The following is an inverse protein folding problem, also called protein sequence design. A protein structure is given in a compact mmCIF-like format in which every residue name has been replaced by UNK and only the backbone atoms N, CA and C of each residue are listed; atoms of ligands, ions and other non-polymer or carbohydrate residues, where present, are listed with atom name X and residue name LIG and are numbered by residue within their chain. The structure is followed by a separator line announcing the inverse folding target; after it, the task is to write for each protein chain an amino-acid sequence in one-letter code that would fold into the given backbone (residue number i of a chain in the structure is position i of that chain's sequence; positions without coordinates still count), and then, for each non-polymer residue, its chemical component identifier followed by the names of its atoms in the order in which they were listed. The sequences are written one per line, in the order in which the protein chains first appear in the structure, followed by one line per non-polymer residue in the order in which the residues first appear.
data_IF_808201783012
#
_entry.id   IF_808201783012
#
_cell.length_a   1.000
_cell.length_b   1.000
_cell.length_c   1.000
_cell.angle_alpha   90.00
_cell.angle_beta   90.00
_cell.angle_gamma   90.00
#
_symmetry.space_group_name_H-M   'P 1'
#
loop_
_entity.id
_entity.type
_entity.pdbx_description
1 polymer ?
#
# COMPACT_ATOMS: atom_id res chain seq x y z
N UNK A 1 15.38 3.90 -0.30
CA UNK A 1 14.14 3.04 0.11
C UNK A 1 13.18 3.72 1.16
N UNK A 2 12.11 3.95 1.18
CA UNK A 2 11.40 4.73 2.76
C UNK A 2 10.17 3.19 2.75
N UNK A 3 9.90 3.14 2.06
CA UNK A 3 8.28 1.96 1.98
C UNK A 3 8.84 0.91 3.11
N UNK A 4 10.06 0.47 3.16
CA UNK A 4 9.92 -0.45 4.27
C UNK A 4 10.12 -0.54 5.61
N UNK A 5 10.34 1.06 6.33
CA UNK A 5 10.36 1.32 7.25
C UNK A 5 9.53 2.36 7.87
N UNK A 6 8.56 2.72 6.69
CA UNK A 6 7.43 3.82 6.85
C UNK A 6 5.98 3.18 6.39
N UNK A 7 5.76 1.80 6.81
CA UNK A 7 4.62 1.40 5.97
C UNK A 7 3.77 2.46 5.87
N UNK A 8 2.99 2.76 7.17
CA UNK A 8 2.10 3.89 7.20
C UNK A 8 2.19 5.04 6.52
N UNK A 9 3.49 5.31 5.80
CA UNK A 9 3.67 6.81 5.07
C UNK A 9 3.24 6.46 3.54
N UNK A 10 2.84 5.11 3.40
CA UNK A 10 3.41 4.06 1.85
C UNK A 10 1.83 4.33 1.39
N UNK A 11 1.49 4.42 -0.25
CA UNK A 11 0.79 4.21 -0.27
C UNK A 11 1.35 3.06 -1.98
N UNK A 12 0.87 1.92 -1.98
CA UNK A 12 0.65 0.89 -2.87
C UNK A 12 0.07 1.08 -4.19
N UNK A 13 1.07 0.87 -4.94
CA UNK A 13 0.12 1.24 -6.52
C UNK A 13 0.82 -0.30 -7.46
N UNK A 14 -0.36 -0.70 -7.90
CA UNK A 14 0.57 -1.49 -9.57
C UNK A 14 1.29 -1.02 -10.06
N UNK A 15 2.28 -2.27 -10.10
CA UNK A 15 3.76 -2.21 -11.12
C UNK A 15 3.08 -2.01 -12.76
N UNK A 16 3.70 -1.00 -13.31
CA UNK A 16 3.13 -0.69 -15.04
C UNK A 16 3.73 -1.47 -15.65
N UNK A 17 3.17 -2.56 -16.75
CA UNK A 17 3.98 -3.04 -18.08
C UNK A 17 4.16 -2.92 -19.21
N UNK A 18 4.55 -2.15 -19.57
CA UNK A 18 3.91 -1.86 -21.02
C UNK A 18 2.21 -1.54 -21.70
N UNK A 19 1.45 -1.41 -20.59
CA UNK A 19 0.00 -1.48 -21.19
C UNK A 19 -0.31 0.51 -21.13
N UNK A 20 -0.11 0.18 -22.15
CA UNK A 20 -1.11 1.74 -22.67
C UNK A 20 -2.43 2.23 -22.29
N UNK A 21 -3.67 1.27 -21.92
CA UNK A 21 -4.25 1.46 -21.27
C UNK A 21 -4.33 1.50 -20.07
N UNK A 22 -3.42 1.35 -19.13
CA UNK A 22 -3.15 1.66 -17.53
C UNK A 22 -3.24 2.81 -17.33
N UNK A 23 -4.39 2.60 -15.97
CA UNK A 23 -4.73 4.50 -15.86
C UNK A 23 -5.00 4.51 -13.98
N UNK A 24 -3.51 3.06 -13.82
CA UNK A 24 -3.79 3.24 -12.12
C UNK A 24 -3.07 4.43 -11.58
N UNK A 25 -2.37 5.38 -11.90
CA UNK A 25 -1.86 6.75 -11.56
C UNK A 25 -3.03 7.43 -11.31
N UNK A 26 -4.34 7.44 -12.09
CA UNK A 26 -5.39 7.87 -12.14
C UNK A 26 -6.35 7.65 -11.17
N UNK A 27 -6.55 6.49 -10.57
CA UNK A 27 -7.17 5.83 -9.29
C UNK A 27 -6.50 6.22 -8.18
N UNK A 28 -5.20 6.92 -8.10
CA UNK A 28 -5.16 7.63 -6.96
C UNK A 28 -5.45 9.10 -6.67
N UNK A 29 -5.68 9.76 -7.92
CA UNK A 29 -5.92 11.28 -7.64
C UNK A 29 -7.29 11.34 -6.59
N UNK A 30 -8.36 10.34 -6.69
CA UNK A 30 -9.80 10.80 -5.27
C UNK A 30 -8.98 10.72 -3.93
N UNK A 31 -7.73 9.67 -3.75
CA UNK A 31 -7.23 9.83 -3.07
C UNK A 31 -6.58 10.95 -2.30
N UNK A 32 -5.58 10.87 -3.15
CA UNK A 32 -4.46 12.16 -2.82
C UNK A 32 -5.69 13.22 -2.49
N UNK A 33 -6.44 13.36 -3.17
CA UNK A 33 -7.50 14.84 -2.93
C UNK A 33 -8.09 14.84 -1.59
N UNK A 34 -8.39 13.55 -1.25
CA UNK A 34 -9.11 13.10 0.42
C UNK A 34 -7.55 13.29 0.91
N UNK A 35 -6.65 14.00 0.92
CA UNK A 35 -5.30 13.84 2.10
C UNK A 35 -5.70 15.37 2.06
N UNK A 36 -5.90 16.16 1.57
CA UNK A 36 -5.46 17.72 1.29
C UNK A 36 -5.84 18.45 2.49
N UNK A 37 -5.42 19.51 3.12
CA UNK A 37 -5.36 19.77 4.52
C UNK A 37 -5.60 19.05 5.56
N UNK A 38 -5.19 17.46 5.49
CA UNK A 38 -5.20 16.67 6.79
C UNK A 38 -4.09 17.28 7.44
N UNK A 39 -4.13 17.18 8.90
CA UNK A 39 -3.06 17.72 10.36
C UNK A 39 -1.82 15.86 9.69
N UNK A 40 -2.45 15.36 9.76
CA UNK A 40 -1.84 13.63 9.60
C UNK A 40 -2.78 12.50 8.80
N UNK A 41 -1.74 12.54 7.31
CA UNK A 41 -2.62 11.18 6.50
C UNK A 41 -2.52 10.10 6.76
N UNK A 42 -1.67 9.37 7.76
CA UNK A 42 -1.53 8.32 8.51
C UNK A 42 -2.65 7.19 8.28
N UNK A 43 -3.77 8.04 9.11
CA UNK A 43 -4.65 7.00 9.48
C UNK A 43 -5.86 6.81 8.67
N UNK A 44 -5.14 7.65 7.75
CA UNK A 44 -6.17 7.88 6.48
C UNK A 44 -5.79 6.94 5.62
N UNK A 45 -4.75 6.68 5.14
CA UNK A 45 -3.70 5.75 4.28
C UNK A 45 -4.12 4.26 4.97
N UNK A 46 -3.85 4.21 5.81
CA UNK A 46 -4.01 3.29 6.96
C UNK A 46 -5.35 2.68 6.93
N UNK A 47 -6.07 3.26 7.15
CA UNK A 47 -7.36 2.69 6.86
C UNK A 47 -8.05 2.53 5.51
N UNK A 48 -7.41 3.09 4.20
CA UNK A 48 -7.44 2.18 3.22
C UNK A 48 -7.32 1.25 2.61
N UNK A 49 -5.78 0.86 3.06
CA UNK A 49 -4.86 -0.05 2.87
C UNK A 49 -4.72 -1.21 3.42
N UNK A 50 -4.77 -1.54 4.71
CA UNK A 50 -4.56 -1.85 5.72
C UNK A 50 -3.53 -2.70 5.68
N UNK A 51 -2.32 -1.85 5.46
CA UNK A 51 -1.07 -2.80 5.36
C UNK A 51 -0.83 -3.50 7.14
N UNK A 52 -0.64 -3.50 7.92
CA UNK A 52 -0.18 -3.65 8.82
C UNK A 52 -0.80 -5.24 9.12
N UNK A 53 -2.35 -5.31 8.68
CA UNK A 53 -3.10 -6.29 8.60
C UNK A 53 -2.40 -7.16 7.67
N UNK A 54 -2.10 -7.21 6.51
CA UNK A 54 -2.03 -7.54 5.17
C UNK A 54 -0.34 -8.37 5.04
N UNK A 55 0.51 -7.74 5.99
CA UNK A 55 1.94 -7.90 6.54
C UNK A 55 1.80 -9.02 7.38
N UNK A 56 0.88 -9.21 8.42
CA UNK A 56 1.38 -9.79 9.55
C UNK A 56 0.91 -11.14 8.99
N UNK A 57 -0.46 -11.43 8.51
CA UNK A 57 -0.63 -12.83 7.62
C UNK A 57 0.28 -13.08 6.83
N UNK A 58 0.90 -12.12 5.62
CA UNK A 58 2.08 -13.15 5.08
C UNK A 58 2.93 -13.68 5.88
N UNK A 59 3.56 -12.72 6.79
CA UNK A 59 4.64 -13.08 7.41
C UNK A 59 4.39 -13.95 8.17
N UNK A 60 2.95 -14.14 8.69
CA UNK A 60 3.08 -15.99 9.07
C UNK A 60 2.26 -16.81 8.51
N UNK A 61 2.37 -16.77 7.03
CA UNK A 61 2.11 -18.03 6.33
C UNK A 61 3.86 -18.09 5.67
N UNK A 62 4.28 -17.61 5.30
CA UNK A 62 5.53 -17.49 5.35
C UNK A 62 6.62 -18.77 6.12
N UNK A 63 6.01 -18.87 7.38
CA UNK A 63 6.68 -19.84 8.47
C UNK A 63 6.05 -21.23 7.98
N UNK A 64 5.52 -21.30 7.11
CA UNK A 64 4.58 -22.99 7.10
C UNK A 64 5.14 -23.47 5.71
N UNK A 65 6.60 -23.35 5.51
CA UNK A 65 7.05 -24.27 4.64
C UNK A 65 8.26 -24.85 5.17
N UNK A 66 8.12 -25.77 6.13
CA UNK A 66 8.64 -26.45 6.63
C UNK A 66 8.95 -27.49 5.50
N UNK A 67 10.54 -27.62 5.59
CA UNK A 67 11.30 -28.87 4.59
C UNK A 67 10.07 -30.18 4.40
N UNK A 68 9.86 -30.58 3.15
CA UNK A 68 10.54 -31.99 2.99
C UNK A 68 11.19 -32.09 1.44
#
# INVERSE_FOLDING_TARGET
MAFGFQLDNSIPIESWFDNPDDRELLTLLPLLESLVGANDVRPRISKKFNFCEKVAVVATSASCLSFH
#
